data_IF_627047021472
#
_entry.id   IF_627047021472
#
_cell.length_a   1.000
_cell.length_b   1.000
_cell.length_c   1.000
_cell.angle_alpha   90.00
_cell.angle_beta   90.00
_cell.angle_gamma   90.00
#
_symmetry.space_group_name_H-M   'P 1'
#
loop_
_entity.id
_entity.type
_entity.pdbx_description
1 polymer ?
#
# COMPACT_ATOMS: atom_id res chain seq x y z
N UNK A 1 10.29 -4.85 -19.91
CA UNK A 1 9.71 -5.53 -18.99
C UNK A 1 9.00 -4.77 -17.90
N UNK A 2 7.85 -4.75 -17.44
CA UNK A 2 7.37 -4.06 -16.59
C UNK A 2 8.04 -4.76 -14.87
N UNK A 3 9.21 -4.43 -14.55
CA UNK A 3 9.56 -4.81 -13.59
C UNK A 3 8.51 -5.14 -11.88
N UNK A 4 8.40 -6.83 -11.62
CA UNK A 4 7.57 -7.26 -10.74
C UNK A 4 7.25 -5.90 -9.84
N UNK A 5 5.83 -5.65 -9.86
CA UNK A 5 4.75 -5.06 -9.47
C UNK A 5 4.85 -5.94 -8.32
N UNK A 6 5.42 -4.89 -7.21
CA UNK A 6 5.74 -5.47 -5.21
C UNK A 6 4.03 -5.54 -4.99
N UNK A 7 3.16 -6.46 -5.05
CA UNK A 7 1.88 -6.85 -4.24
C UNK A 7 1.89 -6.21 -3.48
N UNK A 8 0.61 -5.66 -2.77
CA UNK A 8 0.13 -5.72 -1.27
C UNK A 8 0.66 -6.34 -0.37
N UNK A 9 0.34 -7.57 -0.54
CA UNK A 9 0.69 -9.20 -0.04
C UNK A 9 2.29 -8.88 0.30
N UNK A 10 2.82 -8.60 -0.78
CA UNK A 10 4.66 -8.61 -0.48
C UNK A 10 4.92 -7.55 0.89
N UNK A 11 4.82 -6.49 0.39
CA UNK A 11 4.46 -5.16 1.69
C UNK A 11 3.94 -6.04 2.61
N UNK A 12 2.95 -6.25 2.75
CA UNK A 12 2.74 -7.10 4.34
C UNK A 12 3.62 -8.01 5.04
N UNK A 13 3.89 -8.99 4.24
CA UNK A 13 4.88 -9.83 4.32
C UNK A 13 5.88 -9.93 4.72
N UNK A 14 6.21 -8.05 3.98
CA UNK A 14 7.95 -7.71 5.10
C UNK A 14 7.71 -6.94 6.32
N UNK A 15 6.32 -6.08 6.40
CA UNK A 15 6.14 -5.54 7.47
C UNK A 15 6.12 -6.37 8.68
N UNK A 16 5.24 -7.87 8.14
CA UNK A 16 5.14 -8.76 9.13
C UNK A 16 6.43 -9.41 9.60
N UNK A 17 7.10 -9.38 8.48
CA UNK A 17 8.95 -9.96 9.06
C UNK A 17 9.53 -9.33 9.90
N UNK A 18 9.40 -7.60 9.96
CA UNK A 18 9.48 -6.86 10.95
C UNK A 18 8.77 -7.23 12.54
N UNK A 19 7.68 -7.61 12.62
CA UNK A 19 7.25 -7.95 13.59
C UNK A 19 5.91 -6.53 14.09
N UNK A 20 5.53 -6.30 12.76
CA UNK A 20 4.72 -5.76 12.89
C UNK A 20 2.89 -6.65 12.46
N UNK A 21 1.93 -6.03 13.28
CA UNK A 21 0.73 -6.53 12.92
C UNK A 21 -0.26 -6.56 11.55
N UNK A 22 0.10 -6.81 10.80
CA UNK A 22 -0.59 -6.59 9.19
C UNK A 22 -1.80 -6.81 8.93
N UNK A 23 -2.65 -5.80 8.49
CA UNK A 23 -4.21 -6.14 8.01
C UNK A 23 -3.73 -5.88 6.39
N UNK A 24 -4.68 -6.82 5.31
CA UNK A 24 -4.35 -6.24 3.62
C UNK A 24 -5.88 -6.69 3.71
N UNK A 25 -6.49 -5.45 3.15
CA UNK A 25 -7.94 -5.28 2.36
C UNK A 25 -7.70 -5.32 1.28
N UNK A 26 -8.37 -5.65 0.55
CA UNK A 26 -8.37 -5.74 -0.89
C UNK A 26 -9.63 -5.05 -1.19
N UNK A 27 -9.47 -3.59 -2.05
CA UNK A 27 -10.89 -3.23 -2.60
C UNK A 27 -10.82 -3.31 -4.13
N UNK A 28 -11.86 -3.05 -4.96
CA UNK A 28 -12.01 -3.15 -6.24
C UNK A 28 -11.21 -2.13 -7.22
N UNK A 29 -10.58 -1.32 -6.64
CA UNK A 29 -9.33 -0.39 -7.54
C UNK A 29 -8.49 -0.83 -6.78
N UNK A 30 -7.67 -1.12 -5.60
CA UNK A 30 -6.71 -1.15 -5.18
C UNK A 30 -6.27 -2.36 -3.67
N UNK A 31 -5.24 -2.42 -3.36
CA UNK A 31 -5.22 -3.29 -2.27
C UNK A 31 -5.01 -2.24 -1.38
N UNK A 32 -5.04 -1.77 0.11
CA UNK A 32 -4.87 -1.36 0.95
C UNK A 32 -3.96 -2.48 2.18
N UNK A 33 -2.95 -1.68 2.41
CA UNK A 33 -1.88 -2.37 3.55
C UNK A 33 -2.11 -1.85 4.75
N UNK A 34 -2.60 -2.21 5.94
CA UNK A 34 -2.76 -1.57 7.26
C UNK A 34 -1.65 -2.22 8.21
N UNK A 35 -0.81 -1.40 9.39
CA UNK A 35 0.00 -2.14 9.83
C UNK A 35 0.12 -1.46 10.96
N UNK A 36 -0.29 -1.75 12.71
CA UNK A 36 -0.40 -1.61 13.87
C UNK A 36 1.13 -1.33 13.95
N UNK A 37 1.91 -0.41 14.55
CA UNK A 37 2.82 0.06 15.18
C UNK A 37 3.43 0.25 16.36
N UNK A 38 3.20 -0.73 16.94
CA UNK A 38 4.25 -0.88 18.45
C UNK A 38 4.68 0.58 19.08
N UNK A 39 4.57 1.02 20.00
CA UNK A 39 4.99 1.80 21.11
C UNK A 39 6.35 1.93 20.87
N UNK A 40 7.04 1.10 20.59
CA UNK A 40 8.50 0.53 21.46
C UNK A 40 9.08 0.15 20.29
N UNK A 41 9.00 0.59 19.05
CA UNK A 41 9.86 0.09 17.64
C UNK A 41 10.99 0.69 17.58
N UNK A 42 12.06 -0.08 17.34
CA UNK A 42 13.44 0.62 16.78
C UNK A 42 13.67 1.45 15.92
N UNK A 43 14.59 2.62 16.01
CA UNK A 43 14.80 3.36 14.39
C UNK A 43 15.09 2.73 13.41
N UNK A 44 15.64 1.57 13.50
CA UNK A 44 16.19 0.41 12.24
C UNK A 44 15.11 -0.12 11.88
N UNK A 45 14.52 -0.96 12.64
CA UNK A 45 13.55 -1.16 12.00
C UNK A 45 12.36 0.16 11.41
N UNK A 46 12.01 0.93 11.72
CA UNK A 46 11.50 1.77 11.51
C UNK A 46 11.94 2.01 9.95
N UNK A 47 13.05 2.33 10.06
CA UNK A 47 13.83 2.18 8.87
C UNK A 47 13.74 1.57 7.63
N UNK A 48 13.43 0.53 7.26
CA UNK A 48 13.23 -0.93 7.33
C UNK A 48 11.71 -0.70 6.31
N UNK A 49 10.64 -0.25 7.65
CA UNK A 49 9.48 -0.35 7.82
C UNK A 49 8.98 0.90 6.25
N UNK A 50 9.99 2.41 6.40
CA UNK A 50 9.66 3.26 5.21
C UNK A 50 10.32 3.09 4.12
N UNK A 51 11.35 2.17 3.90
CA UNK A 51 12.09 1.44 2.62
C UNK A 51 10.94 0.68 2.39
N UNK A 52 9.94 0.09 2.71
CA UNK A 52 9.13 -0.92 2.67
C UNK A 52 7.56 -0.39 2.08
N UNK A 53 7.55 1.15 2.59
CA UNK A 53 6.13 1.57 2.49
C UNK A 53 6.59 2.54 1.08
N UNK A 54 7.81 2.95 0.59
CA UNK A 54 7.91 3.56 -0.57
C UNK A 54 7.86 2.65 -1.99
N UNK A 55 8.03 1.37 -1.92
CA UNK A 55 7.14 0.60 -2.78
C UNK A 55 6.40 0.78 -2.76
N UNK A 56 5.42 1.15 -2.29
CA UNK A 56 3.84 1.15 -2.67
C UNK A 56 3.06 2.52 -3.34
N UNK A 57 2.60 2.60 -3.75
CA UNK A 57 1.85 3.58 -4.46
C UNK A 57 1.66 5.05 -3.52
N UNK A 58 0.95 4.82 -2.37
CA UNK A 58 0.50 5.72 -1.36
C UNK A 58 1.15 5.29 -0.79
N UNK A 59 1.30 5.74 0.87
CA UNK A 59 1.70 5.60 2.17
C UNK A 59 1.20 6.49 3.17
N UNK A 60 1.16 6.38 4.48
CA UNK A 60 1.28 7.44 5.26
C UNK A 60 0.93 6.38 6.43
N UNK A 61 0.88 7.53 7.91
CA UNK A 61 0.44 7.37 8.97
C UNK A 61 -0.74 7.81 9.43
N UNK A 62 -1.94 7.08 10.14
CA UNK A 62 -2.79 7.55 11.25
C UNK A 62 -2.58 7.30 12.35
N UNK A 63 -2.19 8.72 13.47
CA UNK A 63 -1.99 8.19 14.75
C UNK A 63 -3.42 9.05 15.35
N UNK A 64 -4.48 7.84 15.63
CA UNK A 64 -5.15 7.84 16.34
C UNK A 64 -4.89 8.05 18.04
N UNK A 65 -5.61 9.09 18.80
CA UNK A 65 -5.64 9.09 20.59
C UNK A 65 -5.91 7.76 21.02
N UNK A 66 -6.58 6.79 20.54
CA UNK A 66 -7.50 5.69 20.73
C UNK A 66 -6.58 4.26 20.26
N UNK A 67 -6.29 4.36 19.25
CA UNK A 67 -5.60 3.46 18.46
C UNK A 67 -4.28 3.07 17.97
N UNK A 68 -3.33 4.05 18.70
CA UNK A 68 -1.78 4.31 18.69
C UNK A 68 -2.02 4.57 17.14
N UNK A 69 -0.55 4.31 16.48
CA UNK A 69 -0.34 4.75 15.62
C UNK A 69 -0.33 3.54 14.32
N UNK A 70 -1.15 3.85 13.48
CA UNK A 70 -1.34 2.71 12.47
C UNK A 70 -0.73 3.62 11.25
N UNK A 71 0.00 2.63 10.33
CA UNK A 71 0.44 2.54 9.10
C UNK A 71 -0.49 2.26 7.98
N UNK A 72 -0.60 3.31 6.77
CA UNK A 72 -1.29 2.31 5.99
C UNK A 72 -0.21 2.72 4.73
N UNK A 73 -0.77 1.86 4.08
CA UNK A 73 0.39 1.61 2.59
C UNK A 73 -1.13 1.38 1.48
N UNK A 74 -1.13 1.67 -0.25
CA UNK A 74 -2.19 1.55 -0.87
C UNK A 74 -1.02 1.06 -2.01
N UNK A 75 -1.67 -0.43 -2.99
CA UNK A 75 -1.04 -0.28 -3.93
C UNK A 75 -2.21 0.02 -4.96
N UNK A 76 -1.92 0.50 -5.99
CA UNK A 76 -2.80 0.39 -6.86
C UNK A 76 -2.87 -0.71 -7.77
N UNK A 77 -3.99 -1.37 -7.80
CA UNK A 77 -3.98 -2.47 -8.95
C UNK A 77 -4.38 -1.55 -10.45
N UNK A 78 -3.20 -1.92 -11.16
CA UNK A 78 -3.31 -1.13 -13.07
C UNK A 78 -4.97 -1.17 -13.36
N UNK A 79 -5.38 0.23 -13.57
CA UNK A 79 -6.75 0.03 -14.16
C UNK A 79 -6.20 -0.93 -15.35
N UNK A 80 -7.07 -2.01 -15.13
CA UNK A 80 -6.77 -2.05 -17.45
C UNK A 80 -6.74 -0.73 -17.83
N UNK A 81 -5.60 -0.96 -18.46
CA UNK A 81 -5.32 0.57 -19.57
C UNK A 81 -6.44 0.60 -20.19
N UNK A 82 -7.45 1.38 -20.02
CA UNK A 82 -8.46 2.12 -20.83
C UNK A 82 -8.00 2.78 -22.11
N UNK A 83 -7.24 1.51 -22.67
CA UNK A 83 -6.91 2.32 -24.48
C UNK A 83 -7.80 1.28 -25.03
N UNK A 84 -8.96 2.21 -25.29
CA UNK A 84 -9.64 2.76 -26.75
C UNK A 84 -10.80 3.17 -26.26
N UNK A 85 -10.19 4.79 -26.04
CA UNK A 85 -11.20 5.84 -26.15
C UNK A 85 -11.27 5.78 -27.90
N UNK A 86 -11.91 5.21 -28.58
CA UNK A 86 -11.74 4.84 -30.26
C UNK A 86 -13.67 5.16 -30.64
N UNK A 87 -13.89 6.38 -30.81
CA UNK A 87 -15.12 6.97 -31.21
C UNK A 87 -15.50 8.60 -31.06
N UNK A 88 -15.24 8.71 -32.61
CA UNK A 88 -15.31 10.43 -32.52
C UNK A 88 -16.94 10.55 -32.61
N UNK A 89 -17.77 10.78 -31.36
CA UNK A 89 -19.21 11.15 -31.44
C UNK A 89 -19.25 13.02 -32.15
N UNK A 90 -19.73 12.71 -33.35
CA UNK A 90 -20.15 13.59 -34.09
C UNK A 90 -21.63 12.99 -34.28
N UNK A 91 -22.49 13.57 -33.73
CA UNK A 91 -24.34 12.76 -34.10
C UNK A 91 -24.28 14.32 -35.19
N UNK A 92 -25.31 14.11 -36.06
CA UNK A 92 -25.38 14.48 -36.96
C UNK A 92 -26.93 14.82 -36.76
#
# INVERSE_FOLDING_TARGET
MPASRVSAEAIAARLSAVGLTTRVEEHDRCTSVEAEVPEALSAESWREVLEVLAEADRFGLHATSLNGRTLWAVVRKAAPTTGDVGGPSHQR
#
